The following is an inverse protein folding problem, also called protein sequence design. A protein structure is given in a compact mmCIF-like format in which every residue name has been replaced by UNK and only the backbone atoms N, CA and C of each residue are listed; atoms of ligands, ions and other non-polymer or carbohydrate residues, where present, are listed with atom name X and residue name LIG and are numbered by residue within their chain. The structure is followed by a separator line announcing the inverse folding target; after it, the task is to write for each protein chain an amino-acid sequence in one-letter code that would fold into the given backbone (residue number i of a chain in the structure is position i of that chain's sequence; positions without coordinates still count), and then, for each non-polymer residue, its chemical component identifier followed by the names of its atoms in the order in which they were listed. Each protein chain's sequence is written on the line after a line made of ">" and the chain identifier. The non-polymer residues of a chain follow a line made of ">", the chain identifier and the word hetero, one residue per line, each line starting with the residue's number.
data_IF_953831785112
#
_entry.id   IF_953831785112
#
_cell.length_a   1.000
_cell.length_b   1.000
_cell.length_c   1.000
_cell.angle_alpha   90.00
_cell.angle_beta   90.00
_cell.angle_gamma   90.00
#
_symmetry.space_group_name_H-M   'P 1'
#
loop_
_entity.id
_entity.type
_entity.pdbx_description
1 polymer ?
#
# COMPACT_ATOMS: atom_id res chain seq x y z
N UNK A 1 0.89 -17.36 20.23
CA UNK A 1 0.56 -17.03 18.86
C UNK A 1 -0.55 -16.93 18.03
N UNK A 2 -0.80 -16.04 17.85
CA UNK A 2 -2.22 -15.53 16.53
C UNK A 2 -2.62 -14.09 17.13
N UNK A 3 -1.43 -13.22 16.68
CA UNK A 3 -2.17 -11.46 16.45
C UNK A 3 -2.03 -12.23 14.82
N UNK A 4 -3.30 -12.96 14.36
CA UNK A 4 -3.50 -12.65 13.09
C UNK A 4 -4.82 -12.36 12.59
N UNK A 5 -5.42 -11.51 13.93
CA UNK A 5 -6.29 -11.23 12.96
C UNK A 5 -5.77 -9.10 13.30
N UNK A 6 -5.23 -9.07 12.37
CA UNK A 6 -5.25 -7.13 12.44
C UNK A 6 -6.67 -6.98 11.66
N UNK A 7 -8.11 -7.04 11.70
CA UNK A 7 -8.52 -6.51 11.23
C UNK A 7 -8.40 -5.42 11.38
N UNK A 8 -8.39 -4.85 9.88
CA UNK A 8 -7.92 -3.60 9.32
C UNK A 8 -8.78 -2.06 10.53
N UNK A 9 -8.73 -1.53 11.05
CA UNK A 9 -9.44 -1.39 12.13
C UNK A 9 -9.60 0.41 10.92
N UNK A 10 -10.17 0.91 10.60
CA UNK A 10 -10.61 1.92 9.26
C UNK A 10 -9.97 3.10 10.05
N UNK A 11 -8.55 3.54 9.42
CA UNK A 11 -8.22 5.13 9.72
C UNK A 11 -7.80 6.29 9.45
N UNK A 12 -8.55 7.15 8.64
CA UNK A 12 -8.57 7.74 7.78
C UNK A 12 -7.43 9.01 7.60
N UNK A 13 -6.60 8.99 8.87
CA UNK A 13 -5.24 9.88 9.63
C UNK A 13 -4.37 8.61 8.99
N UNK A 14 -4.46 7.82 8.97
CA UNK A 14 -3.19 6.69 8.20
C UNK A 14 -3.62 6.35 6.74
N UNK A 15 -4.73 6.58 6.44
CA UNK A 15 -4.74 6.82 4.93
C UNK A 15 -4.49 8.13 4.37
N UNK A 16 -4.30 9.41 4.76
CA UNK A 16 -3.80 10.18 4.55
C UNK A 16 -2.53 10.68 4.51
N UNK A 17 -1.88 10.16 5.91
CA UNK A 17 -0.58 9.84 5.87
C UNK A 17 0.13 9.37 4.75
N UNK A 18 -0.40 8.02 4.52
CA UNK A 18 0.65 7.26 4.27
C UNK A 18 0.60 7.81 2.57
N UNK A 19 -0.79 8.06 1.63
CA UNK A 19 -0.83 9.26 0.61
C UNK A 19 -0.06 10.69 0.36
N UNK A 20 0.32 11.39 1.38
CA UNK A 20 1.17 12.57 1.42
C UNK A 20 2.18 11.99 1.20
N UNK A 21 3.17 11.04 2.43
CA UNK A 21 4.19 10.32 2.08
C UNK A 21 4.31 9.61 0.64
N UNK A 22 3.37 8.74 0.01
CA UNK A 22 3.35 8.56 -1.31
C UNK A 22 3.60 9.72 -2.54
N UNK A 23 3.40 10.75 -2.08
CA UNK A 23 2.96 12.17 -3.47
C UNK A 23 4.60 12.43 -2.84
N UNK A 24 5.05 12.72 -2.10
CA UNK A 24 6.52 13.75 -1.73
C UNK A 24 7.39 12.69 -2.05
N UNK A 25 7.54 11.16 -2.45
CA UNK A 25 8.38 10.38 -2.39
C UNK A 25 8.11 10.24 -4.02
N UNK A 26 7.07 10.72 -4.69
CA UNK A 26 6.88 10.10 -6.24
C UNK A 26 7.83 11.08 -7.02
N UNK A 27 8.90 10.80 -7.61
CA UNK A 27 10.13 11.38 -7.83
C UNK A 27 9.66 10.58 -9.72
N UNK A 28 10.66 10.67 -10.32
CA UNK A 28 10.93 10.35 -11.89
C UNK A 28 11.91 9.38 -11.99
N UNK A 29 11.91 8.81 -11.17
CA UNK A 29 12.93 7.23 -11.19
C UNK A 29 11.37 6.01 -10.97
N UNK A 30 12.43 4.94 -11.52
CA UNK A 30 11.23 3.96 -11.74
C UNK A 30 10.78 3.51 -10.53
N UNK A 31 11.99 3.45 -9.08
CA UNK A 31 11.70 3.13 -7.92
C UNK A 31 11.26 3.81 -7.64
N UNK A 32 11.28 4.84 -6.88
CA UNK A 32 10.09 6.39 -6.71
C UNK A 32 8.81 5.96 -7.39
N UNK A 33 8.70 5.84 -8.00
CA UNK A 33 7.17 5.32 -8.74
C UNK A 33 6.85 3.89 -7.84
N UNK A 34 7.90 3.57 -7.76
CA UNK A 34 7.03 2.11 -7.06
C UNK A 34 6.65 1.99 -5.89
N UNK A 35 8.04 2.37 -5.52
CA UNK A 35 7.93 2.33 -3.91
C UNK A 35 6.55 3.60 -3.58
N UNK A 36 6.26 4.69 -3.74
CA UNK A 36 4.66 5.29 -4.29
C UNK A 36 3.83 4.54 -4.29
N UNK A 37 3.78 3.85 -5.08
CA UNK A 37 2.22 2.99 -5.70
C UNK A 37 2.20 1.82 -4.47
N UNK A 38 3.32 1.73 -3.43
CA UNK A 38 3.07 0.57 -2.46
C UNK A 38 2.11 1.22 -1.70
N UNK A 39 2.61 2.45 -1.08
CA UNK A 39 2.02 3.06 0.10
C UNK A 39 0.56 3.11 -0.46
N UNK A 40 0.48 3.88 -1.89
CA UNK A 40 -0.56 4.21 -1.67
C UNK A 40 -1.42 2.44 -1.44
N UNK A 41 -1.10 1.35 -1.94
CA UNK A 41 -1.69 0.40 -2.04
C UNK A 41 -2.12 -0.38 -0.55
N UNK A 42 -0.99 0.07 0.31
CA UNK A 42 -1.46 0.18 1.62
C UNK A 42 -2.37 0.82 2.21
N UNK A 43 -2.24 1.90 1.60
CA UNK A 43 -3.16 2.62 2.30
C UNK A 43 -4.91 2.67 2.33
N UNK A 44 -5.21 1.59 1.45
CA UNK A 44 -6.37 1.65 0.62
C UNK A 44 -6.58 0.12 2.00
N UNK A 45 -6.07 -0.21 2.88
CA UNK A 45 -6.27 -1.65 3.98
C UNK A 45 -6.65 -0.58 5.35
N UNK A 46 -6.81 0.67 5.30
CA UNK A 46 -7.21 1.29 6.29
C UNK A 46 -8.17 2.76 5.95
N UNK A 47 -8.86 2.66 4.64
CA UNK A 47 -9.57 3.06 3.73
C UNK A 47 -10.90 2.59 3.50
N UNK A 48 -12.22 3.19 4.87
CA UNK A 48 -13.12 2.75 4.95
C UNK A 48 -13.82 2.09 3.23
N UNK A 49 -13.83 2.84 2.42
CA UNK A 49 -14.21 3.01 1.25
C UNK A 49 -13.76 1.85 -0.16
N UNK A 50 -12.60 1.38 0.70
CA UNK A 50 -12.06 0.48 -0.80
C UNK A 50 -12.21 -1.12 0.49
N UNK A 51 -12.40 -1.83 -0.62
CA UNK A 51 -12.63 -3.51 -0.25
C UNK A 51 -11.49 -4.06 -0.86
N UNK A 52 -10.72 -4.08 0.26
CA UNK A 52 -9.38 -4.42 -0.12
C UNK A 52 -8.80 -5.44 1.68
N UNK A 53 -8.20 -6.56 1.16
CA UNK A 53 -7.45 -7.33 2.39
C UNK A 53 -6.24 -7.47 2.42
N UNK A 54 -4.99 -7.34 3.64
CA UNK A 54 -3.96 -7.52 3.53
C UNK A 54 -3.46 -8.38 2.63
N UNK A 55 -4.25 -9.98 1.95
CA UNK A 55 -3.84 -10.78 1.07
C UNK A 55 -3.91 -9.95 -0.47
N UNK A 56 -4.97 -9.25 -0.54
CA UNK A 56 -4.76 -8.57 -2.21
C UNK A 56 -3.56 -7.32 -1.81
N UNK A 57 -3.09 -7.04 -0.92
CA UNK A 57 -2.13 -6.12 -0.96
C UNK A 57 -0.95 -7.18 -1.32
N UNK A 58 -0.90 -8.04 -0.36
CA UNK A 58 0.50 -9.02 -0.91
C UNK A 58 0.54 -9.37 -2.25
N UNK A 59 -0.40 -9.77 -2.63
CA UNK A 59 -0.71 -10.43 -4.07
C UNK A 59 -0.37 -9.38 -5.18
N UNK A 60 -1.04 -7.79 -5.33
CA UNK A 60 -0.56 -6.91 -5.86
C UNK A 60 0.54 -6.50 -5.32
N UNK A 61 1.92 -6.24 -4.54
CA UNK A 61 3.16 -5.87 -4.61
C UNK A 61 4.10 -6.97 -5.25
N UNK A 62 3.65 -8.04 -4.46
CA UNK A 62 4.61 -9.17 -5.43
C UNK A 62 4.45 -9.14 -7.49
N UNK A 63 3.30 -8.83 -7.86
CA UNK A 63 2.94 -9.07 -9.18
C UNK A 63 3.78 -7.46 -9.49
N UNK A 64 3.85 -6.32 -8.76
CA UNK A 64 4.78 -5.28 -9.02
C UNK A 64 6.17 -5.12 -8.78
N UNK A 65 7.22 -5.86 -7.90
CA UNK A 65 7.78 -6.42 -8.35
C UNK A 65 8.20 -7.07 -9.04
N UNK A 66 7.80 -8.37 -9.11
CA UNK A 66 7.97 -9.51 -10.44
C UNK A 66 8.14 -9.04 -11.69
N UNK A 67 7.15 -7.85 -11.88
CA UNK A 67 6.81 -7.11 -13.52
C UNK A 67 8.73 -6.32 -13.96
N UNK A 68 9.07 -5.76 -12.63
CA UNK A 68 10.40 -5.13 -12.76
C UNK A 68 11.89 -5.87 -13.15
N UNK A 69 11.60 -7.31 -12.56
CA UNK A 69 13.01 -7.69 -13.39
C UNK A 69 12.76 -8.41 -14.30
N UNK A 70 12.03 -8.25 -15.53
CA UNK A 70 11.98 -8.62 -16.74
C UNK A 70 12.29 -7.89 -17.82
#
# INVERSE_FOLDING_TARGET
>A
MSDDEATSETDPERVETLREIADDIRAESSESRMVAAILYRISDLYDPDEETTPRDIYLNMREIIRTKES
#
